data_IF_622809738076
#
_entry.id   IF_622809738076
#
_cell.length_a   1.000
_cell.length_b   1.000
_cell.length_c   1.000
_cell.angle_alpha   90.00
_cell.angle_beta   90.00
_cell.angle_gamma   90.00
#
_symmetry.space_group_name_H-M   'P 1'
#
loop_
_entity.id
_entity.type
_entity.pdbx_description
1 polymer ?
#
# COMPACT_ATOMS: atom_id res chain seq x y z
N UNK A 1 2.84 -2.02 16.93
CA UNK A 1 1.83 -2.00 16.64
C UNK A 1 1.66 -3.15 15.40
N UNK A 2 0.41 -4.45 15.10
CA UNK A 2 0.37 -4.57 13.65
C UNK A 2 -0.75 -4.56 13.15
N UNK A 3 -0.76 -4.12 12.07
CA UNK A 3 -2.72 -3.70 11.26
C UNK A 3 -2.64 -5.23 9.95
N UNK A 4 -3.39 -5.59 9.80
CA UNK A 4 -3.62 -6.83 8.65
C UNK A 4 -5.05 -6.46 8.10
N UNK A 5 -4.23 -6.41 6.70
CA UNK A 5 -5.16 -5.92 5.85
C UNK A 5 -5.59 -8.02 4.54
N UNK A 6 -6.49 -8.07 4.21
CA UNK A 6 -6.75 -9.49 3.00
C UNK A 6 -7.85 -8.34 2.01
N UNK A 7 -7.03 -8.41 0.73
CA UNK A 7 -8.07 -8.18 -0.51
C UNK A 7 -8.28 -9.08 -1.10
N UNK A 8 -9.58 -9.48 -1.60
CA UNK A 8 -10.05 -10.59 -2.67
C UNK A 8 -10.35 -11.53 -2.05
N UNK A 9 -10.96 -12.89 -2.67
CA UNK A 9 -9.91 -13.29 -4.04
C UNK A 9 -10.72 -12.45 -5.34
N UNK A 10 -9.51 -12.30 -5.93
CA UNK A 10 -9.58 -11.48 -7.47
C UNK A 10 -9.29 -12.46 -8.94
N UNK A 11 -9.90 -12.08 -9.98
CA UNK A 11 -9.19 -12.78 -10.90
C UNK A 11 -8.10 -11.59 -11.37
N UNK A 12 -6.84 -12.11 -11.29
CA UNK A 12 -5.77 -11.26 -12.10
C UNK A 12 -5.96 -11.05 -13.31
N UNK A 13 -6.36 -12.21 -14.21
CA UNK A 13 -5.85 -12.15 -15.54
C UNK A 13 -4.59 -11.75 -16.47
N UNK A 14 -3.52 -12.41 -15.65
CA UNK A 14 -2.18 -11.59 -16.10
C UNK A 14 -1.72 -12.50 -16.74
N UNK A 15 -0.95 -12.57 -17.93
CA UNK A 15 -0.43 -13.32 -18.98
C UNK A 15 0.64 -14.11 -18.03
N UNK A 16 1.30 -15.06 -18.54
CA UNK A 16 2.30 -15.93 -18.56
C UNK A 16 3.51 -15.43 -19.01
N UNK A 17 3.21 -14.50 -19.91
CA UNK A 17 4.52 -13.55 -20.86
C UNK A 17 4.84 -12.57 -20.42
N UNK A 18 4.04 -11.33 -19.21
CA UNK A 18 4.36 -10.56 -19.20
C UNK A 18 5.50 -10.31 -18.58
N UNK A 19 5.86 -8.93 -18.79
CA UNK A 19 7.81 -8.53 -18.85
C UNK A 19 7.65 -8.10 -17.08
N UNK A 20 6.28 -7.21 -16.79
CA UNK A 20 6.57 -6.27 -15.62
C UNK A 20 4.80 -6.93 -14.56
N UNK A 21 4.92 -6.58 -13.45
CA UNK A 21 3.65 -6.74 -12.73
C UNK A 21 4.06 -5.89 -11.17
N UNK A 22 3.41 -4.63 -11.24
CA UNK A 22 3.40 -3.64 -10.26
C UNK A 22 1.97 -4.30 -9.95
N UNK A 23 2.22 -4.32 -8.08
CA UNK A 23 1.17 -3.43 -7.10
C UNK A 23 0.79 -2.29 -6.88
N UNK A 24 -0.18 -1.39 -6.98
CA UNK A 24 -0.06 -0.23 -6.59
C UNK A 24 -1.14 -0.04 -5.36
N UNK A 25 -1.16 1.17 -4.72
CA UNK A 25 -1.76 1.34 -3.44
C UNK A 25 -2.08 2.77 -3.70
N UNK A 26 -3.00 3.08 -3.95
CA UNK A 26 -3.34 5.33 -4.14
C UNK A 26 -4.35 5.61 -3.52
N UNK A 27 -4.25 6.89 -2.97
CA UNK A 27 -4.94 7.50 -2.30
C UNK A 27 -4.70 7.19 -0.57
N UNK A 28 -3.25 6.76 -0.37
CA UNK A 28 -2.84 6.47 0.81
C UNK A 28 -3.13 7.90 1.77
N UNK A 29 -4.09 7.34 2.43
CA UNK A 29 -3.99 8.73 3.91
C UNK A 29 -2.88 8.56 4.64
N UNK A 30 -1.47 9.66 4.54
CA UNK A 30 -0.41 9.37 5.38
C UNK A 30 -0.73 10.38 6.59
N UNK A 31 -1.85 10.93 6.71
CA UNK A 31 -2.04 11.52 8.65
C UNK A 31 -2.14 10.29 9.37
N UNK A 32 -1.17 9.66 9.36
CA UNK A 32 -1.12 8.16 9.89
C UNK A 32 0.32 8.00 10.58
N UNK A 33 0.83 7.20 11.46
CA UNK A 33 1.94 6.87 12.16
C UNK A 33 2.95 6.31 11.00
N UNK A 34 4.07 6.78 10.79
CA UNK A 34 5.14 6.18 10.15
C UNK A 34 4.90 4.39 9.85
N UNK A 35 5.25 3.55 9.16
CA UNK A 35 4.48 2.27 8.79
C UNK A 35 5.58 1.54 7.87
N UNK A 36 6.08 0.37 8.04
CA UNK A 36 6.30 -0.47 6.89
C UNK A 36 5.22 -1.73 6.84
N UNK A 37 5.00 -1.85 5.43
CA UNK A 37 3.64 -2.69 5.36
C UNK A 37 4.46 -3.41 3.72
N UNK A 38 4.67 -5.01 4.62
CA UNK A 38 5.46 -6.63 3.96
C UNK A 38 3.40 -6.92 3.18
N UNK A 39 3.87 -7.45 2.14
CA UNK A 39 2.76 -7.82 1.11
C UNK A 39 2.77 -9.63 0.85
N UNK A 40 2.00 -9.76 0.79
CA UNK A 40 1.90 -11.60 0.77
C UNK A 40 0.68 -12.08 -0.62
N UNK A 41 1.20 -12.66 -1.26
CA UNK A 41 -0.14 -13.49 -2.48
C UNK A 41 -0.30 -14.83 -2.37
N UNK A 42 -1.82 -15.03 -1.73
CA UNK A 42 -2.25 -16.30 -1.14
C UNK A 42 -2.18 -16.63 -0.26
N UNK A 43 -1.42 -15.45 0.97
CA UNK A 43 -1.35 -16.25 2.30
C UNK A 43 -2.04 -15.49 2.80
N UNK A 44 -3.33 -15.67 3.35
CA UNK A 44 -4.28 -14.90 4.70
C UNK A 44 -4.08 -14.69 5.70
N UNK A 45 -3.01 -15.72 6.24
CA UNK A 45 -2.88 -16.20 7.60
C UNK A 45 -1.69 -15.96 7.80
N UNK A 46 -0.94 -15.41 7.11
CA UNK A 46 0.32 -14.85 7.71
C UNK A 46 -0.19 -13.43 8.98
N UNK A 47 0.58 -13.60 9.81
CA UNK A 47 0.81 -12.61 10.41
C UNK A 47 2.07 -12.16 11.47
N UNK A 48 1.62 -11.45 12.66
CA UNK A 48 3.00 -11.00 13.30
C UNK A 48 4.20 -11.49 13.89
N UNK A 49 3.84 -13.03 14.14
CA UNK A 49 4.45 -14.24 14.27
C UNK A 49 5.17 -14.71 13.31
N UNK A 50 4.47 -14.73 12.43
CA UNK A 50 5.08 -15.42 10.92
C UNK A 50 5.63 -14.45 10.21
N UNK A 51 5.66 -13.44 9.88
CA UNK A 51 6.14 -12.15 8.90
C UNK A 51 7.73 -12.47 8.86
N UNK A 52 7.39 -12.78 7.56
CA UNK A 52 9.53 -12.76 7.32
C UNK A 52 9.56 -12.51 5.61
N UNK A 53 10.19 -12.04 5.38
CA UNK A 53 10.48 -11.66 3.49
C UNK A 53 11.57 -12.87 3.03
N UNK A 54 11.34 -14.04 3.40
CA UNK A 54 11.79 -15.49 3.53
C UNK A 54 10.77 -16.17 2.76
N UNK A 55 9.20 -16.24 2.92
CA UNK A 55 8.11 -16.54 2.83
C UNK A 55 8.28 -16.73 1.53
N UNK A 56 7.92 -17.55 0.66
CA UNK A 56 7.34 -17.58 -0.86
C UNK A 56 6.46 -17.41 -0.92
N UNK A 57 5.59 -16.92 -0.01
CA UNK A 57 4.26 -15.99 -0.65
C UNK A 57 4.66 -14.45 -0.24
N UNK A 58 5.62 -13.98 0.11
CA UNK A 58 6.62 -12.57 0.23
C UNK A 58 6.63 -12.00 -1.17
N UNK A 59 5.56 -11.08 -1.44
CA UNK A 59 5.30 -10.25 -2.71
C UNK A 59 6.36 -9.09 -2.72
N UNK A 60 6.91 -8.41 -1.72
CA UNK A 60 7.13 -7.43 -1.59
C UNK A 60 7.17 -6.39 -0.43
N UNK A 61 7.16 -5.22 -0.13
CA UNK A 61 7.48 -4.37 0.88
C UNK A 61 7.28 -2.81 0.39
N UNK A 62 6.55 -1.92 1.19
CA UNK A 62 6.13 -0.24 0.84
C UNK A 62 6.42 0.59 2.25
N UNK A 63 6.79 1.56 2.45
CA UNK A 63 7.04 2.38 3.77
C UNK A 63 6.62 3.20 3.47
N UNK A 64 5.79 4.35 4.67
CA UNK A 64 5.11 5.33 4.26
C UNK A 64 5.69 6.24 5.64
N UNK A 65 6.25 7.47 4.96
CA UNK A 65 6.49 7.99 5.72
C UNK A 65 5.29 9.09 6.68
N UNK A 66 4.51 9.07 7.58
CA UNK A 66 3.51 9.40 8.53
C UNK A 66 3.64 10.44 8.91
N UNK A 67 2.48 11.64 8.45
CA UNK A 67 2.50 12.79 9.84
C UNK A 67 1.71 12.91 10.64
N UNK A 68 1.07 11.48 11.15
CA UNK A 68 0.70 11.40 12.59
C UNK A 68 -0.79 12.10 12.23
N UNK A 69 -0.85 13.68 13.26
CA UNK A 69 -2.21 14.20 13.65
C UNK A 69 -1.38 15.89 12.33
N UNK A 70 -2.63 16.43 11.96
CA UNK A 70 -2.31 17.77 11.55
C UNK A 70 -2.28 18.46 12.77
N UNK A 71 -0.56 19.24 12.27
CA UNK A 71 -0.49 20.41 13.39
C UNK A 71 -0.03 21.95 12.30
N UNK A 72 -0.96 22.36 12.66
CA UNK A 72 -1.15 23.66 12.11
C UNK A 72 -2.31 24.32 12.40
N UNK A 73 -2.29 25.98 11.79
CA UNK A 73 -3.89 26.46 11.94
C UNK A 73 -4.45 26.39 11.01
N UNK A 74 -6.04 26.76 11.24
CA UNK A 74 -7.58 26.06 10.15
C UNK A 74 -7.07 26.28 8.96
N UNK A 75 -7.10 25.26 8.10
CA UNK A 75 -7.18 25.21 6.83
C UNK A 75 -5.62 24.44 6.83
N UNK A 76 -4.88 24.40 7.02
CA UNK A 76 -3.72 23.59 6.67
C UNK A 76 -3.61 22.56 6.61
N UNK A 77 -4.01 21.84 7.10
CA UNK A 77 -4.25 20.26 6.08
C UNK A 77 -5.51 19.97 5.25
N UNK A 78 -6.17 21.21 5.25
CA UNK A 78 -6.97 21.36 3.96
C UNK A 78 -6.67 21.49 2.28
N UNK A 79 -6.13 20.46 2.32
CA UNK A 79 -5.63 20.25 0.68
C UNK A 79 -6.94 20.63 -0.37
N UNK A 80 -6.49 21.66 -1.23
CA UNK A 80 -7.04 21.78 -2.50
C UNK A 80 -6.32 20.19 -3.19
N UNK A 81 -7.51 19.92 -3.59
CA UNK A 81 -7.41 18.66 -4.72
C UNK A 81 -7.27 19.07 -5.85
N UNK A 82 -7.99 20.62 -6.16
CA UNK A 82 -7.91 20.98 -7.56
C UNK A 82 -6.31 20.40 -8.52
N UNK A 83 -7.03 20.21 -9.65
CA UNK A 83 -5.69 19.64 -10.43
C UNK A 83 -4.95 21.01 -10.84
N UNK A 84 -3.80 20.82 -11.01
CA UNK A 84 -2.76 22.05 -10.68
C UNK A 84 -3.11 23.07 -12.16
N UNK A 85 -2.95 24.07 -12.51
CA UNK A 85 -3.52 24.92 -13.78
C UNK A 85 -2.86 24.28 -15.01
N UNK A 86 -2.89 23.67 -15.66
CA UNK A 86 -2.42 22.87 -16.94
C UNK A 86 -0.77 23.10 -17.42
N UNK A 87 -0.52 24.50 -16.94
CA UNK A 87 1.18 24.61 -16.79
C UNK A 87 2.06 23.96 -15.38
N UNK A 88 1.24 24.35 -14.66
CA UNK A 88 2.02 24.50 -13.19
C UNK A 88 2.49 23.31 -13.02
N UNK A 89 3.88 23.61 -12.96
CA UNK A 89 5.04 21.64 -13.08
C UNK A 89 5.61 22.01 -11.56
N UNK A 90 5.21 22.69 -10.47
CA UNK A 90 5.21 22.46 -9.15
C UNK A 90 5.39 21.38 -8.43
N UNK A 91 5.84 20.25 -7.64
CA UNK A 91 5.37 19.60 -6.96
C UNK A 91 4.04 19.67 -6.14
N UNK A 92 3.94 18.73 -6.63
CA UNK A 92 2.06 18.00 -5.37
C UNK A 92 2.61 18.44 -4.03
N UNK A 93 1.39 18.78 -3.27
CA UNK A 93 1.19 19.88 -2.10
C UNK A 93 1.75 17.85 -1.00
N UNK A 94 2.65 18.24 -0.02
CA UNK A 94 2.88 17.23 0.72
C UNK A 94 1.85 16.53 1.55
N UNK A 95 0.86 17.53 1.63
CA UNK A 95 -0.12 16.37 2.13
C UNK A 95 -1.38 15.70 1.30
N UNK A 96 -0.80 15.68 -0.20
CA UNK A 96 -1.53 14.78 -1.45
C UNK A 96 -1.31 13.85 -0.74
N UNK A 97 -2.49 12.93 -0.48
CA UNK A 97 -2.84 11.54 -0.51
C UNK A 97 -1.68 10.52 -1.66
N UNK A 98 -0.91 9.76 -0.73
CA UNK A 98 -0.06 9.40 -1.45
C UNK A 98 -0.11 8.18 -2.34
N UNK A 99 1.04 7.78 -2.77
CA UNK A 99 0.75 6.95 -3.93
C UNK A 99 2.21 5.88 -3.83
N UNK A 100 1.38 4.39 -3.70
CA UNK A 100 3.22 4.16 -3.47
C UNK A 100 2.96 2.58 -4.74
N UNK A 101 4.02 1.91 -5.54
CA UNK A 101 3.83 0.91 -6.05
C UNK A 101 4.98 -0.03 -5.73
N UNK A 102 5.12 -0.96 -5.97
CA UNK A 102 5.59 -2.22 -5.16
C UNK A 102 5.63 -3.22 -6.76
N UNK A 103 7.14 -3.50 -6.99
CA UNK A 103 7.39 -4.41 -8.31
C UNK A 103 7.11 -5.72 -7.50
N UNK A 104 6.18 -6.34 -7.94
CA UNK A 104 5.69 -8.17 -7.86
C UNK A 104 5.84 -8.89 -8.91
N UNK A 105 6.26 -8.62 -9.99
CA UNK A 105 6.36 -9.33 -11.62
C UNK A 105 7.19 -11.13 -10.78
N UNK A 106 7.82 -11.35 -9.89
CA UNK A 106 8.35 -12.37 -9.65
C UNK A 106 7.72 -13.19 -8.85
N UNK A 107 6.72 -12.55 -7.75
CA UNK A 107 5.77 -13.04 -6.78
C UNK A 107 4.64 -13.34 -7.75
N UNK A 108 4.29 -12.42 -8.59
CA UNK A 108 3.25 -12.77 -9.74
C UNK A 108 3.15 -14.50 -10.59
N UNK A 109 4.32 -14.22 -11.16
CA UNK A 109 4.73 -15.53 -11.90
C UNK A 109 4.41 -16.92 -10.59
N UNK A 110 4.96 -16.45 -9.30
CA UNK A 110 4.81 -17.94 -8.94
C UNK A 110 3.62 -18.37 -8.87
N UNK A 111 2.29 -17.82 -9.17
CA UNK A 111 0.73 -17.62 -8.26
C UNK A 111 0.42 -17.73 -9.72
N UNK A 112 0.69 -17.53 -10.73
CA UNK A 112 0.06 -17.41 -12.33
C UNK A 112 -1.07 -18.87 -12.41
N UNK A 113 -0.50 -19.98 -11.57
CA UNK A 113 -1.43 -21.16 -11.97
C UNK A 113 -3.02 -20.81 -11.37
N UNK A 114 -2.74 -20.18 -9.88
CA UNK A 114 -4.15 -19.81 -9.53
C UNK A 114 -5.10 -18.85 -10.38
N UNK A 115 -6.15 -18.96 -10.62
CA UNK A 115 -7.10 -17.92 -11.08
C UNK A 115 -7.07 -16.40 -10.81
N UNK A 116 -7.23 -16.83 -8.89
CA UNK A 116 -7.89 -15.73 -8.56
C UNK A 116 -6.46 -15.40 -7.18
N UNK A 117 -6.65 -14.16 -7.26
CA UNK A 117 -5.21 -13.84 -5.94
C UNK A 117 -5.97 -13.16 -5.14
N UNK A 118 -5.40 -13.21 -3.82
CA UNK A 118 -5.26 -12.64 -2.47
C UNK A 118 -4.22 -12.09 -2.15
N UNK A 119 -4.51 -10.55 -2.42
CA UNK A 119 -3.11 -9.91 -1.40
C UNK A 119 -3.55 -9.49 0.10
N UNK A 120 -2.44 -10.25 0.95
CA UNK A 120 -2.30 -9.85 2.42
C UNK A 120 -1.45 -8.72 2.58
N UNK A 121 -1.30 -7.17 3.63
CA UNK A 121 -0.70 -6.66 3.76
C UNK A 121 -0.40 -6.78 5.21
N UNK A 122 0.79 -7.18 5.59
CA UNK A 122 1.03 -6.84 7.04
C UNK A 122 1.59 -5.40 7.26
N UNK A 123 1.16 -4.36 7.95
CA UNK A 123 2.02 -2.79 8.35
C UNK A 123 1.82 -3.14 9.81
N UNK A 124 3.38 -2.71 9.86
CA UNK A 124 4.36 -2.72 11.93
C UNK A 124 4.37 -1.00 11.47
N UNK A 125 4.00 -0.54 12.92
CA UNK A 125 4.43 0.74 13.41
C UNK A 125 4.58 0.77 14.48
N UNK A 126 5.77 1.52 15.01
CA UNK A 126 6.38 1.75 16.46
C UNK A 126 4.88 1.78 17.38
N UNK A 127 4.42 1.20 18.72
CA UNK A 127 3.31 1.27 19.53
C UNK A 127 3.00 2.50 19.81
N UNK A 128 3.88 2.66 20.56
CA UNK A 128 4.17 4.38 20.87
C UNK A 128 2.94 5.48 20.04
N UNK A 129 3.60 5.58 18.44
CA UNK A 129 2.98 5.94 17.55
C UNK A 129 1.55 5.62 17.49
N UNK A 130 1.22 4.77 17.73
CA UNK A 130 -0.47 3.94 17.68
C UNK A 130 -1.58 4.58 18.43
N UNK A 131 -0.93 5.11 19.80
CA UNK A 131 -1.87 5.39 20.67
C UNK A 131 -2.83 5.66 20.37
N UNK A 132 -2.81 7.24 19.41
CA UNK A 132 -3.90 7.97 19.38
C UNK A 132 -4.62 8.04 17.54
N UNK A 133 -4.51 7.20 17.68
CA UNK A 133 -4.97 6.94 15.80
C UNK A 133 -6.50 6.75 15.69
N UNK A 134 -7.00 7.49 15.13
CA UNK A 134 -8.64 7.69 14.36
C UNK A 134 -8.63 6.94 13.43
N UNK A 135 -8.81 5.28 13.51
CA UNK A 135 -9.31 5.10 12.44
C UNK A 135 -7.87 3.75 11.82
N UNK A 136 -7.76 3.48 11.08
CA UNK A 136 -7.01 2.34 10.42
C UNK A 136 -5.25 2.65 9.91
N UNK A 137 -4.32 1.93 10.06
CA UNK A 137 -3.18 2.51 10.05
C UNK A 137 -2.71 2.51 8.68
N UNK A 138 -3.04 1.48 7.98
CA UNK A 138 -3.20 1.07 5.83
C UNK A 138 -4.99 1.95 5.50
N UNK A 139 -4.67 3.15 5.42
CA UNK A 139 -5.67 3.79 5.13
C UNK A 139 -5.57 4.40 3.74
N UNK A 140 -6.35 3.56 2.40
CA UNK A 140 -6.39 3.61 0.79
C UNK A 140 -7.54 4.12 0.70
N UNK A 141 -7.71 4.89 -0.56
CA UNK A 141 -8.62 4.56 -1.38
C UNK A 141 -8.74 3.28 -2.54
N UNK A 142 -7.69 3.07 -3.18
CA UNK A 142 -7.62 1.15 -3.41
C UNK A 142 -6.17 0.74 -3.64
N UNK A 143 -6.36 -0.17 -4.43
CA UNK A 143 -5.07 -1.29 -4.51
C UNK A 143 -5.62 -1.68 -5.86
N UNK A 144 -4.96 -1.74 -6.87
CA UNK A 144 -4.32 -1.97 -8.33
C UNK A 144 -3.56 -3.07 -8.64
N UNK A 145 -3.77 -4.29 -9.49
CA UNK A 145 -2.18 -5.00 -10.12
C UNK A 145 -2.28 -4.31 -11.53
N UNK A 146 -1.10 -3.71 -12.49
CA UNK A 146 -1.07 -3.54 -13.07
C UNK A 146 0.32 -4.27 -13.99
N UNK A 147 -0.25 -4.66 -14.91
CA UNK A 147 0.68 -5.56 -15.88
C UNK A 147 1.02 -4.99 -16.66
N UNK A 148 2.22 -5.46 -17.51
CA UNK A 148 3.10 -4.57 -18.90
C UNK A 148 3.49 -5.95 -19.43
N UNK A 149 3.27 -5.72 -20.68
CA UNK A 149 4.02 -7.13 -21.79
C UNK A 149 5.33 -6.69 -22.75
#
# INVERSE_FOLDING_TARGET
MVEKHVYGPFPHRASSTMRRADLEFFGINHFRPSYVANVYFNDPDVDETTDSPDRATFAGRFTIFGHETCLGDEGHCEVDHEPPRRFDDRPTHMLTRAFKRVRVTDALRACLDEPDLTITVLATTHPQAATDLDGPLVDVEGVQLATFD
#
